data_IF_562426887117
#
_entry.id   IF_562426887117
#
_cell.length_a   1.000
_cell.length_b   1.000
_cell.length_c   1.000
_cell.angle_alpha   90.00
_cell.angle_beta   90.00
_cell.angle_gamma   90.00
#
_symmetry.space_group_name_H-M   'P 1'
#
loop_
_entity.id
_entity.type
_entity.pdbx_description
1 polymer ?
#
# COMPACT_ATOMS: atom_id res chain seq x y z
N UNK A 1 -10.62 3.01 -15.27
CA UNK A 1 -11.47 4.34 -14.59
C UNK A 1 -12.88 3.89 -15.22
N UNK A 2 -12.64 3.89 -16.94
CA UNK A 2 -14.04 4.16 -17.51
C UNK A 2 -15.02 2.68 -17.27
N UNK A 3 -14.54 1.78 -16.49
CA UNK A 3 -15.41 0.37 -15.78
C UNK A 3 -15.86 0.99 -14.29
N UNK A 4 -15.35 1.87 -13.79
CA UNK A 4 -15.70 2.05 -12.26
C UNK A 4 -17.06 2.84 -12.88
N UNK A 5 -16.61 4.13 -13.65
CA UNK A 5 -17.54 5.40 -13.64
C UNK A 5 -18.75 4.23 -14.40
N UNK A 6 -18.84 3.36 -15.38
CA UNK A 6 -20.01 2.94 -15.60
C UNK A 6 -20.45 1.79 -14.60
N UNK A 7 -19.89 1.07 -13.85
CA UNK A 7 -20.85 0.62 -12.60
C UNK A 7 -21.18 1.39 -11.93
N UNK A 8 -20.73 2.55 -11.55
CA UNK A 8 -21.19 3.50 -10.59
C UNK A 8 -22.58 4.24 -11.26
N UNK A 9 -22.50 4.70 -12.41
CA UNK A 9 -23.94 4.94 -12.80
C UNK A 9 -24.98 3.71 -13.07
N UNK A 10 -24.76 2.36 -13.30
CA UNK A 10 -25.52 1.06 -13.44
C UNK A 10 -26.06 1.00 -11.92
N UNK A 11 -25.40 1.37 -10.57
CA UNK A 11 -25.69 1.46 -9.87
C UNK A 11 -26.33 2.78 -8.74
N UNK A 12 -26.56 3.65 -9.93
CA UNK A 12 -27.45 4.88 -9.81
C UNK A 12 -26.52 5.63 -8.29
N UNK A 13 -24.93 5.58 -8.67
CA UNK A 13 -24.06 6.20 -7.31
C UNK A 13 -23.70 7.48 -8.29
N UNK A 14 -24.21 8.73 -6.51
CA UNK A 14 -24.51 10.12 -7.27
C UNK A 14 -22.75 10.64 -6.78
N UNK A 15 -22.28 9.86 -5.90
CA UNK A 15 -21.13 10.70 -5.15
C UNK A 15 -19.45 9.05 -5.21
N UNK A 16 -18.81 9.88 -5.67
CA UNK A 16 -17.81 8.57 -6.10
C UNK A 16 -16.47 9.12 -5.28
N UNK A 17 -15.48 8.55 -4.35
CA UNK A 17 -14.28 8.80 -4.23
C UNK A 17 -13.24 8.04 -4.70
N UNK A 18 -12.03 8.81 -5.20
CA UNK A 18 -10.85 8.07 -4.94
C UNK A 18 -10.14 8.25 -3.99
N UNK A 19 -8.79 7.17 -3.63
CA UNK A 19 -8.23 7.21 -2.68
C UNK A 19 -6.90 6.10 -2.91
N UNK A 20 -5.71 6.32 -2.30
CA UNK A 20 -4.61 6.10 -3.27
C UNK A 20 -3.39 6.57 -1.91
N UNK A 21 -2.64 5.81 -1.76
CA UNK A 21 -1.29 5.59 -0.69
C UNK A 21 -0.13 6.52 -1.17
N UNK A 22 -0.27 8.43 -0.53
CA UNK A 22 0.84 9.13 -0.59
C UNK A 22 0.55 9.73 -1.79
N UNK A 23 -0.34 9.47 -3.23
CA UNK A 23 0.06 9.49 -4.60
C UNK A 23 -1.36 10.48 -4.83
N UNK A 24 -1.54 11.23 -5.39
CA UNK A 24 -2.54 11.77 -6.19
C UNK A 24 -2.95 12.07 -7.56
N UNK A 25 -1.68 11.28 -8.59
CA UNK A 25 -2.04 11.14 -10.19
C UNK A 25 -3.68 10.85 -10.58
N UNK A 26 -4.17 9.73 -10.02
CA UNK A 26 -5.20 9.45 -10.05
C UNK A 26 -6.54 10.42 -10.07
N UNK A 27 -6.04 11.29 -9.66
CA UNK A 27 -6.91 12.52 -8.88
C UNK A 27 -7.66 13.30 -11.09
N UNK A 28 -6.38 13.88 -11.40
CA UNK A 28 -7.44 14.55 -12.48
C UNK A 28 -7.62 13.57 -13.74
N UNK A 29 -7.40 12.07 -14.24
CA UNK A 29 -8.52 11.33 -14.65
C UNK A 29 -9.42 11.41 -14.36
N UNK A 30 -9.44 10.95 -12.61
CA UNK A 30 -10.89 10.61 -12.40
C UNK A 30 -11.96 11.98 -12.17
N UNK A 31 -11.31 13.18 -11.84
CA UNK A 31 -12.13 14.05 -12.41
C UNK A 31 -12.89 14.76 -13.84
N UNK A 32 -11.88 14.69 -14.56
CA UNK A 32 -12.61 14.77 -15.95
C UNK A 32 -13.28 13.47 -16.15
N UNK A 33 -13.73 12.13 -15.60
CA UNK A 33 -14.28 11.16 -15.73
C UNK A 33 -15.88 11.58 -14.68
N UNK A 34 -15.70 12.04 -13.72
CA UNK A 34 -16.68 12.38 -12.59
C UNK A 34 -17.33 13.50 -13.37
N UNK A 35 -17.24 15.14 -13.99
CA UNK A 35 -17.53 15.63 -14.62
C UNK A 35 -18.36 14.82 -16.12
N UNK A 36 -17.84 14.09 -16.86
CA UNK A 36 -17.99 13.39 -17.67
C UNK A 36 -19.62 12.52 -17.30
N UNK A 37 -19.27 11.99 -16.33
CA UNK A 37 -20.53 10.88 -15.80
C UNK A 37 -21.61 11.74 -15.11
N UNK A 38 -21.47 13.30 -14.57
CA UNK A 38 -22.30 13.48 -13.45
C UNK A 38 -22.44 13.12 -12.14
N UNK A 39 -21.16 12.81 -11.98
CA UNK A 39 -20.96 11.96 -10.69
C UNK A 39 -19.85 12.92 -9.44
N UNK A 40 -20.74 12.96 -8.20
CA UNK A 40 -19.41 14.29 -7.89
C UNK A 40 -18.28 13.53 -7.28
N UNK A 41 -17.00 14.19 -7.30
CA UNK A 41 -15.59 13.36 -6.98
C UNK A 41 -15.39 13.39 -5.14
N UNK A 42 -15.33 13.24 -4.52
CA UNK A 42 -14.74 12.85 -3.68
C UNK A 42 -12.68 12.49 -3.77
N UNK A 43 -11.81 13.42 -3.36
CA UNK A 43 -10.50 13.14 -3.10
C UNK A 43 -10.23 12.80 -1.81
N UNK A 44 -9.26 11.81 -1.80
CA UNK A 44 -8.68 11.14 -0.66
C UNK A 44 -7.59 10.64 -0.56
N UNK A 45 -6.70 10.84 0.04
CA UNK A 45 -5.59 10.13 0.44
C UNK A 45 -5.40 9.46 2.03
N UNK A 46 -4.45 8.12 1.60
CA UNK A 46 -3.49 7.60 2.55
C UNK A 46 -2.51 7.60 3.00
N UNK A 47 -2.47 7.27 4.05
CA UNK A 47 -0.74 7.34 4.84
C UNK A 47 -0.44 6.40 5.76
N UNK A 48 0.69 6.05 5.74
CA UNK A 48 1.11 4.97 6.66
C UNK A 48 2.14 6.06 7.85
N UNK A 49 1.71 6.57 8.76
CA UNK A 49 2.70 7.28 9.71
C UNK A 49 3.53 6.49 10.78
N UNK A 50 4.53 6.71 10.98
CA UNK A 50 5.38 6.44 12.58
C UNK A 50 4.89 7.19 13.55
N UNK A 51 4.12 6.53 15.25
CA UNK A 51 4.43 7.38 16.27
C UNK A 51 5.54 6.65 17.12
N UNK A 52 6.59 7.41 17.10
CA UNK A 52 7.75 7.29 17.85
C UNK A 52 7.55 6.76 19.51
N UNK A 53 6.93 7.52 19.91
CA UNK A 53 6.57 6.97 21.46
C UNK A 53 6.04 5.47 21.28
N UNK A 54 5.08 5.54 20.77
CA UNK A 54 4.24 3.95 21.12
C UNK A 54 5.01 3.01 20.06
N UNK A 55 5.85 3.66 19.25
CA UNK A 55 6.65 2.54 18.87
C UNK A 55 7.75 2.02 19.76
N UNK A 56 8.20 3.01 20.75
CA UNK A 56 9.14 2.60 22.05
C UNK A 56 8.72 2.06 22.89
N UNK A 57 7.15 1.71 23.28
CA UNK A 57 6.46 1.62 23.96
C UNK A 57 5.67 -0.21 23.72
N UNK A 58 6.25 -0.62 22.18
CA UNK A 58 5.84 -1.18 21.78
C UNK A 58 4.21 -1.24 21.49
N UNK A 59 3.28 -0.19 21.84
CA UNK A 59 2.14 0.18 21.63
C UNK A 59 1.40 0.13 20.30
N UNK A 60 0.44 -1.30 19.68
CA UNK A 60 0.35 -1.48 18.57
C UNK A 60 -1.08 0.02 18.51
N UNK A 61 -1.13 0.12 17.09
CA UNK A 61 -2.27 1.47 16.95
C UNK A 61 -3.57 0.86 16.47
N UNK A 62 -3.56 1.18 14.85
CA UNK A 62 -4.39 0.46 14.25
C UNK A 62 -3.45 -0.33 12.69
N UNK A 63 -2.52 -0.79 13.01
CA UNK A 63 -1.66 -1.77 12.35
C UNK A 63 -1.69 -2.61 13.82
N UNK A 64 -2.05 -3.79 13.12
CA UNK A 64 -1.89 -5.22 14.23
C UNK A 64 -0.33 -5.64 14.45
N UNK A 65 0.29 -5.63 13.03
CA UNK A 65 1.58 -6.30 13.09
C UNK A 65 2.69 -5.37 13.87
N UNK A 66 2.95 -4.25 13.43
CA UNK A 66 3.68 -3.02 14.07
C UNK A 66 3.64 -2.33 14.61
N UNK A 67 4.19 -2.43 15.83
CA UNK A 67 3.74 -1.41 17.18
C UNK A 67 4.33 0.31 16.49
N UNK A 68 3.70 1.02 17.09
CA UNK A 68 4.01 3.16 16.38
C UNK A 68 3.81 2.66 14.84
N UNK A 69 2.97 2.12 14.78
CA UNK A 69 2.68 2.47 12.83
C UNK A 69 1.03 2.68 13.11
N UNK A 70 0.83 3.76 12.03
CA UNK A 70 -0.86 4.07 12.28
C UNK A 70 -1.03 4.46 10.64
N UNK A 71 -2.08 3.82 10.27
CA UNK A 71 -2.99 4.00 9.09
C UNK A 71 -3.88 5.39 9.41
N UNK A 72 -3.60 6.54 8.54
CA UNK A 72 -3.98 7.29 8.27
C UNK A 72 -5.04 7.87 6.83
N UNK A 73 -5.89 8.81 7.09
CA UNK A 73 -6.50 9.39 5.72
C UNK A 73 -7.14 10.98 5.92
N UNK A 74 -6.62 11.71 4.39
CA UNK A 74 -7.00 12.73 4.24
C UNK A 74 -8.47 12.45 3.56
N UNK A 75 -9.68 13.25 3.87
CA UNK A 75 -10.98 13.09 2.98
C UNK A 75 -11.20 14.34 2.84
N UNK A 76 -11.79 14.49 1.95
CA UNK A 76 -12.51 15.17 1.18
C UNK A 76 -11.67 16.51 0.39
N UNK A 77 -10.55 16.21 0.32
CA UNK A 77 -9.45 17.24 -0.11
C UNK A 77 -9.75 18.40 -1.47
N UNK A 78 -8.50 18.90 -1.15
CA UNK A 78 -8.98 19.94 -2.57
C UNK A 78 -8.39 19.40 -3.62
N UNK A 79 -9.12 19.87 -5.18
CA UNK A 79 -8.30 19.74 -6.19
C UNK A 79 -8.58 20.95 -7.04
N UNK A 80 -6.84 21.01 -7.29
CA UNK A 80 -5.82 20.22 -7.20
C UNK A 80 -5.13 20.15 -5.91
N UNK A 81 -4.43 19.21 -5.78
CA UNK A 81 -4.10 18.94 -4.39
C UNK A 81 -2.70 19.55 -4.44
N UNK A 82 -3.04 20.18 -3.01
CA UNK A 82 -1.60 21.43 -2.61
C UNK A 82 -1.13 20.92 -0.95
N UNK A 83 -0.59 20.45 -0.69
CA UNK A 83 -0.19 20.35 0.69
C UNK A 83 1.22 21.62 1.42
N UNK A 84 0.85 22.15 0.03
CA UNK A 84 2.10 23.57 0.75
C UNK A 84 3.48 22.70 -0.06
N UNK A 85 4.62 24.21 0.29
CA UNK A 85 6.09 23.92 -0.89
C UNK A 85 6.89 22.60 0.41
N UNK A 86 6.92 22.84 1.52
CA UNK A 86 7.67 22.34 2.21
C UNK A 86 7.06 20.90 3.02
N UNK A 87 5.88 20.60 2.73
CA UNK A 87 5.21 19.23 2.83
C UNK A 87 5.11 18.74 1.54
N UNK A 88 4.99 18.87 0.75
CA UNK A 88 5.45 18.59 -0.92
C UNK A 88 6.90 17.74 -0.77
N UNK A 89 7.71 18.63 -0.44
CA UNK A 89 9.45 18.53 0.33
C UNK A 89 9.62 17.09 0.84
N UNK A 90 8.81 17.11 2.08
CA UNK A 90 8.76 15.82 2.85
C UNK A 90 7.98 15.01 2.50
N UNK A 91 6.75 14.57 2.01
CA UNK A 91 5.89 13.99 1.00
C UNK A 91 6.79 13.07 0.17
N UNK A 92 7.55 13.84 -1.13
CA UNK A 92 8.63 13.29 -1.91
C UNK A 92 9.74 12.45 -1.10
N UNK A 93 9.84 12.81 -0.02
CA UNK A 93 11.00 12.33 0.11
C UNK A 93 10.70 10.76 1.15
N UNK A 94 9.75 10.56 1.52
CA UNK A 94 8.72 9.28 1.80
C UNK A 94 8.72 8.74 1.02
N UNK A 95 8.12 9.14 -0.41
CA UNK A 95 7.82 8.33 -1.39
C UNK A 95 9.30 7.62 -1.71
N UNK A 96 10.50 8.23 -1.89
CA UNK A 96 11.53 7.93 -2.43
C UNK A 96 12.24 7.04 -1.50
N UNK A 97 11.88 7.43 -0.41
CA UNK A 97 12.25 5.74 0.70
C UNK A 97 11.70 4.58 0.78
N UNK A 98 10.40 4.48 0.47
CA UNK A 98 9.34 3.75 -0.49
C UNK A 98 9.96 2.82 -1.10
N UNK A 99 10.20 3.74 -2.53
CA UNK A 99 10.87 3.57 -3.38
C UNK A 99 12.10 2.43 -3.53
N UNK A 100 13.31 2.62 -2.89
CA UNK A 100 14.30 2.14 -2.23
C UNK A 100 14.05 1.15 -1.59
N UNK A 101 13.30 0.93 -0.67
CA UNK A 101 12.82 -0.20 -0.14
C UNK A 101 12.44 -1.09 -1.62
N UNK A 102 11.74 -1.08 -1.99
CA UNK A 102 11.28 -1.75 -3.14
C UNK A 102 12.16 -2.23 -4.72
N UNK A 103 13.49 -1.31 -4.68
CA UNK A 103 14.68 -1.59 -5.19
C UNK A 103 15.37 -2.51 -4.60
N UNK A 104 15.57 -2.41 -3.00
CA UNK A 104 16.13 -3.27 -2.38
C UNK A 104 15.80 -4.96 -2.65
N UNK A 105 14.06 -4.54 -2.37
CA UNK A 105 13.19 -5.83 -2.14
C UNK A 105 13.73 -6.82 -3.89
N UNK A 106 13.43 -6.11 -4.64
CA UNK A 106 13.97 -6.77 -6.38
C UNK A 106 15.39 -7.14 -6.46
N UNK A 107 16.25 -6.54 -5.86
CA UNK A 107 17.57 -6.89 -5.90
C UNK A 107 17.54 -8.45 -4.82
N UNK A 108 16.78 -8.56 -3.76
CA UNK A 108 16.80 -9.99 -3.42
C UNK A 108 16.21 -10.74 -4.18
N UNK A 109 14.98 -10.43 -4.57
CA UNK A 109 14.14 -11.53 -5.48
C UNK A 109 15.04 -11.26 -6.79
N UNK A 110 15.75 -11.00 -7.08
CA UNK A 110 16.62 -11.02 -8.50
C UNK A 110 17.67 -12.35 -7.92
N UNK A 111 18.29 -12.26 -6.79
CA UNK A 111 19.19 -13.16 -6.71
C UNK A 111 18.58 -14.62 -6.13
N UNK A 112 17.47 -14.51 -5.38
CA UNK A 112 16.48 -16.20 -5.66
C UNK A 112 16.15 -16.32 -6.89
N UNK A 113 15.87 -15.50 -7.74
CA UNK A 113 15.21 -16.02 -9.39
C UNK A 113 16.60 -16.21 -10.05
N UNK A 114 17.62 -15.77 -9.90
CA UNK A 114 18.84 -15.89 -10.63
C UNK A 114 19.48 -17.35 -10.43
N UNK A 115 19.33 -17.64 -9.07
CA UNK A 115 19.55 -18.91 -8.10
C UNK A 115 18.94 -19.92 -8.79
N UNK A 116 17.62 -19.96 -9.22
CA UNK A 116 16.76 -21.06 -9.72
C UNK A 116 17.09 -21.05 -11.61
N UNK A 117 17.17 -19.85 -12.08
CA UNK A 117 17.13 -19.73 -13.81
C UNK A 117 17.76 -18.44 -13.62
N UNK A 118 19.07 -18.36 -14.35
CA UNK A 118 20.07 -17.42 -14.34
C UNK A 118 19.79 -16.37 -15.39
N UNK A 119 18.59 -16.69 -16.69
CA UNK A 119 18.43 -16.41 -17.93
C UNK A 119 16.82 -15.70 -17.02
N UNK A 120 16.81 -15.16 -15.72
CA UNK A 120 15.56 -14.49 -15.45
C UNK A 120 15.85 -13.51 -14.68
N UNK A 121 15.07 -12.36 -14.38
CA UNK A 121 15.70 -11.33 -14.20
C UNK A 121 14.21 -9.96 -14.09
N UNK A 122 13.98 -10.02 -12.75
CA UNK A 122 13.24 -8.45 -13.16
C UNK A 122 14.05 -7.20 -12.98
N UNK A 123 13.01 -5.87 -13.36
CA UNK A 123 13.37 -5.06 -13.19
C UNK A 123 12.52 -3.75 -12.75
N UNK A 124 13.09 -2.96 -11.67
CA UNK A 124 11.96 -2.11 -11.15
C UNK A 124 11.13 -1.19 -12.05
N UNK A 125 11.96 -0.29 -13.34
CA UNK A 125 11.83 0.18 -14.54
C UNK A 125 10.30 -0.10 -15.11
N UNK A 126 10.90 -1.76 -15.76
CA UNK A 126 9.59 -2.28 -16.19
C UNK A 126 8.37 -2.72 -15.42
N UNK A 127 8.69 -3.01 -14.03
CA UNK A 127 7.36 -3.15 -13.21
C UNK A 127 6.93 -1.88 -12.76
N UNK A 128 7.11 -1.05 -12.81
CA UNK A 128 6.57 0.33 -12.76
C UNK A 128 5.95 1.04 -13.74
N UNK A 129 6.44 0.64 -14.99
CA UNK A 129 5.57 1.06 -16.45
C UNK A 129 4.58 -0.25 -16.41
N UNK A 130 4.71 -0.99 -16.16
CA UNK A 130 3.85 -2.26 -16.69
C UNK A 130 2.60 -2.34 -15.62
N UNK A 131 2.86 -1.90 -14.16
CA UNK A 131 2.36 -2.56 -13.35
C UNK A 131 1.57 -1.52 -12.07
N UNK A 132 2.59 -0.27 -12.37
CA UNK A 132 2.35 0.84 -11.30
C UNK A 132 2.15 2.27 -12.38
N UNK A 133 1.70 3.06 -11.68
CA UNK A 133 1.57 4.62 -12.40
C UNK A 133 2.54 5.45 -12.00
N UNK A 134 3.08 4.91 -10.67
CA UNK A 134 3.86 6.11 -9.93
C UNK A 134 4.80 5.41 -9.21
N UNK A 135 4.18 5.06 -7.62
CA UNK A 135 4.60 3.97 -6.80
C UNK A 135 4.46 2.62 -7.49
N UNK A 136 5.67 1.86 -7.80
CA UNK A 136 5.51 0.30 -7.31
C UNK A 136 5.43 -0.26 -5.43
N UNK A 137 5.13 -1.20 -5.62
CA UNK A 137 4.33 -1.52 -4.18
C UNK A 137 4.54 -3.67 -4.16
N UNK A 138 4.43 -3.90 -2.43
CA UNK A 138 4.71 -5.27 -2.86
C UNK A 138 3.91 -6.02 -3.91
N UNK A 139 2.01 -5.71 -4.05
CA UNK A 139 1.51 -6.18 -4.98
C UNK A 139 2.10 -6.17 -6.56
N UNK A 140 2.76 -5.42 -6.92
CA UNK A 140 2.99 -5.19 -8.36
C UNK A 140 4.39 -6.19 -8.07
N UNK A 141 5.38 -6.06 -7.09
CA UNK A 141 6.26 -7.51 -7.25
C UNK A 141 5.83 -8.57 -7.33
N UNK A 142 4.45 -8.99 -6.18
CA UNK A 142 4.22 -9.77 -6.93
C UNK A 142 3.61 -10.39 -8.33
N UNK A 143 2.75 -9.60 -8.48
CA UNK A 143 2.22 -9.37 -9.77
C UNK A 143 3.20 -9.74 -10.96
N UNK A 144 4.29 -9.28 -10.54
CA UNK A 144 6.12 -9.32 -11.65
C UNK A 144 6.31 -10.39 -11.69
N UNK A 145 6.76 -11.08 -10.07
CA UNK A 145 7.27 -12.65 -10.19
C UNK A 145 6.07 -13.56 -10.77
N UNK A 146 4.39 -13.87 -10.85
CA UNK A 146 3.92 -14.16 -11.25
C UNK A 146 3.97 -14.40 -13.08
N UNK A 147 3.84 -13.23 -13.52
CA UNK A 147 3.84 -12.99 -14.92
C UNK A 147 5.26 -13.32 -15.70
N UNK A 148 6.26 -12.93 -14.54
CA UNK A 148 7.72 -14.30 -15.29
C UNK A 148 7.68 -15.29 -15.10
N UNK A 149 6.95 -15.84 -14.16
CA UNK A 149 6.77 -17.44 -14.09
C UNK A 149 5.96 -17.71 -15.23
N UNK A 150 4.58 -17.13 -15.20
CA UNK A 150 3.87 -17.71 -16.90
C UNK A 150 4.23 -17.21 -17.69
N UNK A 151 5.23 -16.61 -17.96
CA UNK A 151 5.88 -15.74 -19.39
C UNK A 151 6.75 -16.96 -19.54
N UNK A 152 7.61 -17.45 -18.62
CA UNK A 152 8.81 -18.65 -19.34
C UNK A 152 8.57 -19.78 -19.04
N UNK A 153 7.41 -20.46 -18.44
CA UNK A 153 6.91 -22.04 -17.96
C UNK A 153 5.48 -21.68 -18.51
N UNK A 154 5.11 -22.51 -19.52
CA UNK A 154 3.67 -22.62 -20.59
C UNK A 154 3.13 -23.92 -19.45
N UNK A 155 3.83 -24.70 -18.99
CA UNK A 155 3.60 -25.45 -17.69
C UNK A 155 2.92 -25.54 -16.74
N UNK A 156 1.95 -25.74 -16.07
CA UNK A 156 1.60 -25.17 -14.82
C UNK A 156 2.87 -26.10 -13.84
N UNK A 157 2.76 -27.31 -13.88
CA UNK A 157 3.60 -27.82 -13.11
C UNK A 157 5.29 -27.21 -13.10
N UNK A 158 5.98 -27.43 -14.45
CA UNK A 158 7.00 -26.58 -13.99
C UNK A 158 6.84 -25.06 -13.32
N UNK A 159 6.00 -24.31 -13.58
CA UNK A 159 5.71 -23.09 -13.14
C UNK A 159 5.70 -23.16 -11.45
N UNK A 160 4.63 -24.24 -10.98
CA UNK A 160 4.80 -24.31 -9.37
C UNK A 160 5.72 -24.73 -9.04
N UNK A 161 7.00 -25.52 -9.30
CA UNK A 161 8.19 -26.33 -9.32
C UNK A 161 9.30 -24.68 -9.25
N UNK A 162 9.37 -23.63 -10.17
CA UNK A 162 9.70 -22.40 -9.92
C UNK A 162 9.36 -21.80 -8.74
N UNK A 163 8.36 -21.43 -8.57
CA UNK A 163 7.71 -20.45 -7.47
C UNK A 163 8.16 -21.35 -6.04
N UNK A 164 8.19 -22.63 -5.39
CA UNK A 164 8.45 -23.62 -4.70
C UNK A 164 9.77 -22.90 -4.75
N UNK A 165 10.70 -23.60 -5.65
CA UNK A 165 11.57 -23.20 -5.15
C UNK A 165 12.13 -21.59 -4.51
N UNK A 166 11.74 -20.80 -5.44
CA UNK A 166 11.75 -19.21 -4.65
C UNK A 166 11.40 -19.34 -3.04
N UNK A 167 10.08 -20.15 -2.68
CA UNK A 167 9.55 -19.82 -1.50
C UNK A 167 10.69 -20.56 -0.21
N UNK A 168 11.42 -21.30 -1.08
CA UNK A 168 12.34 -22.25 -0.42
C UNK A 168 12.14 -23.75 0.05
N UNK A 169 13.01 -24.92 0.69
CA UNK A 169 12.58 -26.01 0.82
C UNK A 169 11.21 -26.61 1.36
N UNK A 170 11.01 -27.63 0.62
CA UNK A 170 9.67 -28.36 1.95
C UNK A 170 8.29 -27.07 1.57
N UNK A 171 8.37 -26.43 0.73
CA UNK A 171 7.18 -25.43 0.18
C UNK A 171 6.32 -25.94 -0.85
N UNK A 172 4.92 -25.68 -0.91
CA UNK A 172 4.14 -25.74 -2.36
C UNK A 172 3.61 -24.89 -2.43
N UNK A 173 3.11 -24.70 -3.71
CA UNK A 173 2.01 -23.91 -4.10
C UNK A 173 1.11 -23.97 -4.32
N UNK A 174 -0.38 -23.23 -3.86
CA UNK A 174 -1.05 -23.13 -3.43
C UNK A 174 -2.55 -23.07 -4.51
N UNK A 175 -1.72 -21.39 -4.66
CA UNK A 175 -2.81 -20.82 -5.35
C UNK A 175 -3.37 -20.85 -7.20
N UNK A 176 -3.15 -22.02 -7.47
CA UNK A 176 -3.27 -22.57 -8.47
C UNK A 176 -4.74 -22.25 -9.04
N UNK A 177 -4.98 -21.71 -10.38
CA UNK A 177 -6.16 -21.28 -10.73
C UNK A 177 -6.60 -19.71 -10.86
N UNK A 178 -5.84 -19.33 -9.58
CA UNK A 178 -6.75 -17.85 -8.98
C UNK A 178 -5.22 -17.07 -9.27
N UNK A 179 -5.10 -15.90 -9.81
CA UNK A 179 -4.20 -14.86 -9.87
C UNK A 179 -4.14 -14.06 -8.58
N UNK A 180 -5.43 -13.67 -7.88
CA UNK A 180 -5.16 -12.92 -6.62
C UNK A 180 -4.66 -13.71 -5.43
N UNK A 181 -4.63 -14.94 -5.75
CA UNK A 181 -4.57 -15.97 -4.26
C UNK A 181 -2.86 -16.19 -4.70
N UNK A 182 -2.38 -16.87 -5.60
CA UNK A 182 -1.12 -16.90 -6.05
C UNK A 182 -0.32 -15.69 -5.69
N UNK A 183 -0.79 -14.07 -5.83
CA UNK A 183 -0.11 -13.20 -5.47
C UNK A 183 0.06 -12.84 -4.14
N UNK A 184 -0.98 -13.37 -3.35
CA UNK A 184 -1.46 -13.07 -2.03
C UNK A 184 -0.43 -14.03 -1.32
N UNK A 185 -0.32 -15.51 -1.96
CA UNK A 185 1.09 -15.97 -1.67
C UNK A 185 2.42 -16.22 -1.71
N UNK A 186 2.89 -15.52 -2.77
CA UNK A 186 3.87 -14.69 -3.64
C UNK A 186 4.20 -13.51 -2.46
N UNK A 187 3.69 -13.07 -2.55
CA UNK A 187 3.35 -11.94 -0.84
C UNK A 187 4.11 -12.72 0.26
N UNK A 188 3.46 -13.82 0.83
CA UNK A 188 3.45 -14.22 1.79
C UNK A 188 5.07 -14.69 2.33
N UNK A 189 4.85 -14.99 1.47
CA UNK A 189 6.20 -16.42 1.42
C UNK A 189 7.86 -15.42 1.00
N UNK A 190 7.50 -14.46 0.03
CA UNK A 190 8.61 -14.05 -0.56
C UNK A 190 8.87 -12.07 0.02
N UNK A 191 7.94 -11.50 0.20
CA UNK A 191 7.93 -10.40 0.16
C UNK A 191 7.54 -9.31 1.85
N UNK A 192 6.34 -10.23 2.71
CA UNK A 192 6.38 -9.60 4.06
C UNK A 192 7.02 -10.07 4.74
N UNK A 193 6.94 -9.26 6.19
CA UNK A 193 8.41 -10.31 7.38
C UNK A 193 8.35 -11.94 7.46
N UNK A 194 9.53 -12.06 7.57
CA UNK A 194 9.60 -13.29 7.67
C UNK A 194 9.72 -13.97 5.70
N UNK A 195 9.58 -13.21 4.95
CA UNK A 195 9.66 -13.46 3.23
C UNK A 195 10.96 -13.46 3.28
N UNK A 196 11.51 -14.32 1.89
CA UNK A 196 12.94 -14.82 2.10
C UNK A 196 13.49 -13.16 1.29
N UNK A 197 12.65 -12.48 0.61
CA UNK A 197 13.22 -11.03 -0.06
C UNK A 197 12.73 -9.82 0.14
N UNK A 198 12.46 -9.88 1.85
CA UNK A 198 11.67 -8.93 2.40
C UNK A 198 12.82 -7.76 3.07
N UNK A 199 12.77 -6.63 3.04
CA UNK A 199 13.24 -5.54 3.49
C UNK A 199 12.73 -4.86 4.44
N UNK A 200 13.19 -4.43 5.35
CA UNK A 200 12.50 -3.88 6.22
C UNK A 200 12.63 -2.55 5.73
N UNK A 201 11.36 -1.69 6.64
CA UNK A 201 11.19 0.15 5.86
C UNK A 201 12.17 0.59 6.56
N UNK A 202 12.54 1.55 6.34
CA UNK A 202 13.73 2.66 7.03
C UNK A 202 11.91 3.62 7.48
N UNK A 203 12.47 3.73 8.75
CA UNK A 203 11.78 4.97 9.63
C UNK A 203 11.73 6.59 8.53
N UNK A 204 12.74 6.84 7.67
CA UNK A 204 12.42 7.61 7.28
C UNK A 204 11.37 7.48 5.70
N UNK A 205 10.60 6.37 5.82
CA UNK A 205 9.75 5.98 5.10
C UNK A 205 8.13 6.84 5.61
N UNK A 206 8.53 7.05 6.89
CA UNK A 206 7.06 7.62 7.44
C UNK A 206 7.00 8.83 7.71
N UNK A 207 6.13 9.54 7.69
CA UNK A 207 5.84 10.59 8.21
C UNK A 207 5.66 10.19 9.91
N UNK A 208 5.58 11.49 10.55
CA UNK A 208 5.28 11.68 11.73
C UNK A 208 3.25 12.24 11.69
N UNK A 209 2.72 11.96 12.75
CA UNK A 209 1.42 12.28 12.38
C UNK A 209 0.67 13.10 12.80
N UNK A 210 1.74 14.31 13.21
CA UNK A 210 1.11 16.03 13.13
C UNK A 210 1.97 16.74 11.95
N UNK A 211 2.44 16.05 11.11
CA UNK A 211 2.81 16.31 9.45
C UNK A 211 1.55 15.96 8.90
N UNK A 212 1.24 14.57 8.80
CA UNK A 212 -0.13 13.90 8.05
C UNK A 212 -1.45 15.10 8.13
N UNK A 213 -1.78 15.05 9.90
CA UNK A 213 -2.54 16.29 9.78
C UNK A 213 -2.24 17.62 8.86
N UNK A 214 -1.29 18.14 8.97
CA UNK A 214 -0.53 19.12 8.56
C UNK A 214 -1.03 19.25 6.87
N UNK A 215 -0.93 18.38 6.25
CA UNK A 215 -0.97 17.70 4.92
C UNK A 215 -2.06 18.21 4.63
N UNK A 216 -2.93 17.31 5.53
CA UNK A 216 -4.75 16.65 4.89
C UNK A 216 -5.32 18.46 5.14
N UNK A 217 -4.72 19.26 5.96
CA UNK A 217 -5.74 20.18 6.77
C UNK A 217 -4.98 21.21 5.46
N UNK A 218 -3.71 21.29 4.95
CA UNK A 218 -3.55 22.35 4.54
C UNK A 218 -3.62 22.34 3.10
N UNK A 219 -4.19 21.11 2.59
CA UNK A 219 -4.93 20.21 1.25
C UNK A 219 -6.77 20.28 0.99
N UNK A 220 -6.95 20.67 2.25
CA UNK A 220 -8.16 21.20 2.42
C UNK A 220 -9.33 20.46 2.97
N UNK A 221 -8.58 19.12 3.34
CA UNK A 221 -9.21 18.16 3.60
C UNK A 221 -9.16 17.81 5.30
N UNK A 222 -10.46 16.54 5.67
CA UNK A 222 -10.13 16.53 7.38
C UNK A 222 -9.51 15.20 7.17
N UNK A 223 -8.63 15.21 8.41
CA UNK A 223 -7.92 14.47 9.06
C UNK A 223 -9.20 13.42 9.52
N UNK A 224 -8.59 11.96 9.03
CA UNK A 224 -9.44 10.79 9.54
C UNK A 224 -8.81 9.76 9.84
N UNK A 225 -9.18 8.99 11.35
CA UNK A 225 -8.60 7.52 12.16
C UNK A 225 -9.04 6.55 11.61
N UNK A 226 -8.88 5.82 10.61
CA UNK A 226 -9.33 4.48 10.62
C UNK A 226 -9.35 3.54 11.31
N UNK A 227 -10.48 3.18 12.07
CA UNK A 227 -10.21 2.47 12.95
C UNK A 227 -10.27 1.02 13.04
N UNK A 228 -9.73 0.16 13.58
CA UNK A 228 -9.59 -1.29 13.15
C UNK A 228 -10.36 -2.03 13.51
N UNK A 229 -10.35 -1.70 15.16
CA UNK A 229 -11.51 -2.39 16.10
C UNK A 229 -10.85 -3.90 16.39
N UNK A 230 -10.90 -4.98 15.43
CA UNK A 230 -10.19 -5.74 15.92
C UNK A 230 -9.13 -6.69 15.16
N UNK A 231 -7.74 -7.46 15.45
CA UNK A 231 -7.16 -8.39 14.41
C UNK A 231 -7.91 -9.07 13.91
N UNK A 232 -7.44 -9.91 12.87
CA UNK A 232 -7.88 -11.36 12.18
C UNK A 232 -7.77 -12.06 13.50
N UNK A 233 -7.67 -12.32 14.45
CA UNK A 233 -7.87 -13.09 15.80
C UNK A 233 -8.81 -12.53 16.58
N UNK A 234 -9.55 -11.66 16.35
CA UNK A 234 -10.50 -10.58 17.35
C UNK A 234 -10.24 -10.04 18.63
N UNK A 235 -8.85 -9.84 18.24
CA UNK A 235 -8.33 -8.57 19.18
C UNK A 235 -8.07 -7.44 19.37
N UNK A 236 -8.71 -6.57 20.08
CA UNK A 236 -8.52 -4.95 19.95
C UNK A 236 -6.86 -5.03 20.41
N UNK A 237 -6.40 -3.47 19.56
CA UNK A 237 -4.89 -2.99 19.59
C UNK A 237 -5.13 -2.36 20.98
N UNK A 238 -3.58 -2.06 21.67
CA UNK A 238 -3.43 -1.87 22.59
C UNK A 238 -4.04 -0.02 22.68
N UNK A 239 -4.07 0.94 21.29
CA UNK A 239 -4.23 2.08 21.06
C UNK A 239 -5.86 1.93 21.30
N UNK A 240 -6.51 0.85 20.36
CA UNK A 240 -8.00 0.84 20.68
C UNK A 240 -8.98 0.49 21.55
N UNK A 241 -8.15 -0.48 22.35
CA UNK A 241 -8.43 -1.34 23.39
C UNK A 241 -9.64 -0.32 24.82
N UNK A 242 -9.09 0.69 24.90
CA UNK A 242 -10.02 1.89 25.85
C UNK A 242 -10.42 3.18 24.91
N UNK A 243 -11.85 2.84 24.13
CA UNK A 243 -12.71 3.71 23.23
C UNK A 243 -12.22 5.75 24.42
N UNK A 244 -12.41 5.46 25.36
CA UNK A 244 -12.39 6.96 26.13
C UNK A 244 -10.76 7.48 25.81
N UNK A 245 -9.67 6.43 25.88
CA UNK A 245 -8.63 7.06 25.75
C UNK A 245 -7.95 7.15 24.31
N UNK A 246 -8.57 6.76 23.16
CA UNK A 246 -8.87 7.16 21.88
C UNK A 246 -9.43 7.78 21.24
N UNK A 247 -11.33 8.10 22.03
CA UNK A 247 -11.46 9.26 22.10
C UNK A 247 -10.38 10.67 22.30
N UNK A 248 -9.79 10.89 23.26
CA UNK A 248 -8.72 11.61 23.80
C UNK A 248 -7.84 11.56 22.71
N UNK A 249 -7.08 10.96 22.67
CA UNK A 249 -5.85 10.57 21.67
C UNK A 249 -6.50 11.18 20.41
N UNK A 250 -7.47 11.03 19.67
CA UNK A 250 -8.25 11.36 18.31
C UNK A 250 -8.69 12.92 18.80
N UNK A 251 -8.92 13.38 19.89
CA UNK A 251 -9.37 14.73 19.77
C UNK A 251 -8.15 15.75 20.22
N UNK A 252 -7.03 15.29 20.88
CA UNK A 252 -5.83 16.24 21.19
C UNK A 252 -4.88 16.20 19.62
N UNK A 253 -5.27 15.35 18.47
CA UNK A 253 -4.67 15.21 17.16
C UNK A 253 -5.45 16.07 16.56
N UNK A 254 -6.65 16.70 16.83
CA UNK A 254 -7.79 17.43 16.07
C UNK A 254 -8.22 16.56 14.98
N UNK A 255 -8.67 15.43 14.82
CA UNK A 255 -9.32 14.23 14.09
C UNK A 255 -10.70 14.42 14.28
N UNK A 256 -11.46 14.43 13.04
CA UNK A 256 -12.75 14.41 12.95
C UNK A 256 -13.56 12.88 13.02
#
# INVERSE_FOLDING_TARGET
MDEIFRMAREEAIAVLGINDFFVTHGYESFYKQSLKNRIFPLFNIEFTGLMKSEKANGTRINDPNNPGRIYFSGKGLDYPFNPGFLNRIKLNSVIRESQSQMKAMITKLNKLITDVNPSLKLSYDEIRNDFAREMVRERHLAKAVRVLAEKKYSDPGERNQFLAKLYGENKTVTGNGDHAQLENEIRSNLLKSGGRAFVEENEAAFLDIGRIIKIILNSGGIPCYPVLLDDAKGRFTEFESDPSKLHKALTELRVG
#
